data_IF_949184689573
#
_entry.id   IF_949184689573
#
_cell.length_a   1.000
_cell.length_b   1.000
_cell.length_c   1.000
_cell.angle_alpha   90.00
_cell.angle_beta   90.00
_cell.angle_gamma   90.00
#
_symmetry.space_group_name_H-M   'P 1'
#
loop_
_entity.id
_entity.type
_entity.pdbx_description
1 polymer ?
#
# COMPACT_ATOMS: atom_id res chain seq x y z
N UNK A 1 -9.66 -27.51 -4.53
CA UNK A 1 -8.44 -27.15 -4.51
C UNK A 1 -8.78 -25.67 -3.61
N UNK A 2 -8.80 -25.94 -2.21
CA UNK A 2 -9.13 -24.86 -1.52
C UNK A 2 -7.60 -23.91 -1.46
N UNK A 3 -7.83 -22.94 -1.97
CA UNK A 3 -6.43 -21.72 -2.02
C UNK A 3 -5.85 -21.47 -0.78
N UNK A 4 -4.83 -21.61 -0.11
CA UNK A 4 -4.62 -21.44 0.98
C UNK A 4 -3.45 -19.73 0.80
N UNK A 5 -5.15 -18.80 0.70
CA UNK A 5 -4.58 -17.44 0.80
C UNK A 5 -4.17 -16.92 1.64
N UNK A 6 -4.65 -17.31 2.99
CA UNK A 6 -4.46 -16.67 4.30
C UNK A 6 -2.53 -17.10 4.74
N UNK A 7 -2.68 -17.72 4.00
CA UNK A 7 -0.93 -17.95 4.26
C UNK A 7 0.00 -17.40 3.41
N UNK A 8 -0.39 -17.09 2.23
CA UNK A 8 0.64 -15.63 1.51
C UNK A 8 0.27 -14.31 2.50
N UNK A 9 -0.43 -14.19 2.79
CA UNK A 9 -0.59 -12.21 3.25
C UNK A 9 0.11 -12.29 4.72
N UNK A 10 0.42 -13.43 5.62
CA UNK A 10 0.76 -13.37 6.76
C UNK A 10 2.05 -13.64 6.53
N UNK A 11 3.09 -13.90 5.31
CA UNK A 11 4.26 -14.16 4.55
C UNK A 11 4.73 -12.57 4.34
N UNK A 12 3.27 -12.03 3.11
CA UNK A 12 3.60 -10.89 2.66
C UNK A 12 3.79 -9.69 3.57
N UNK A 13 3.10 -9.86 4.81
CA UNK A 13 3.45 -8.94 5.98
C UNK A 13 4.23 -8.84 6.61
N UNK A 14 5.02 -9.81 6.75
CA UNK A 14 6.41 -10.20 7.92
C UNK A 14 7.69 -9.74 6.68
N UNK A 15 6.89 -9.85 5.00
CA UNK A 15 8.16 -9.80 4.18
C UNK A 15 8.33 -7.76 4.33
N UNK A 16 7.19 -7.16 4.04
CA UNK A 16 6.82 -5.92 4.19
C UNK A 16 7.48 -4.92 5.31
N UNK A 17 7.30 -5.72 6.36
CA UNK A 17 8.08 -4.95 7.95
C UNK A 17 9.42 -5.52 8.02
N UNK A 18 10.16 -6.72 7.18
CA UNK A 18 11.51 -6.79 7.11
C UNK A 18 11.89 -5.60 5.95
N UNK A 19 11.21 -4.97 4.79
CA UNK A 19 12.01 -4.43 3.59
C UNK A 19 11.42 -2.97 4.30
N UNK A 20 10.48 -2.81 5.35
CA UNK A 20 10.61 -1.00 6.01
C UNK A 20 11.48 -1.02 6.95
N UNK A 21 11.99 -1.87 7.83
CA UNK A 21 12.86 -1.45 8.82
C UNK A 21 14.36 -1.62 8.44
N UNK A 22 14.83 -1.63 6.97
CA UNK A 22 15.82 -1.58 6.69
C UNK A 22 16.15 -0.05 5.64
N UNK A 23 17.05 0.77 5.42
CA UNK A 23 17.04 1.80 4.68
C UNK A 23 17.47 1.64 3.08
N UNK A 24 18.23 0.26 3.41
CA UNK A 24 17.97 -0.29 1.68
C UNK A 24 17.97 -1.64 1.90
N UNK A 25 16.63 -2.01 1.44
CA UNK A 25 16.27 -3.27 1.64
C UNK A 25 16.47 -4.25 0.55
N UNK A 26 17.09 -5.59 0.70
CA UNK A 26 17.48 -5.96 -0.52
C UNK A 26 16.31 -7.33 -0.78
N UNK A 27 15.02 -6.70 -1.18
CA UNK A 27 13.89 -7.08 -1.55
C UNK A 27 13.88 -8.54 -2.07
N UNK A 28 15.24 -8.87 -3.41
CA UNK A 28 15.20 -10.50 -4.00
C UNK A 28 15.49 -11.38 -2.74
N UNK A 29 16.02 -10.88 -1.56
CA UNK A 29 16.63 -12.12 -0.82
C UNK A 29 15.41 -12.21 0.13
N UNK A 30 14.83 -10.72 0.65
CA UNK A 30 13.20 -11.20 1.81
C UNK A 30 12.29 -11.78 0.41
N UNK A 31 11.96 -11.81 -0.26
CA UNK A 31 11.03 -12.37 -0.85
C UNK A 31 11.49 -13.86 -1.53
N UNK A 32 12.71 -14.49 -1.41
CA UNK A 32 13.33 -15.60 -1.00
C UNK A 32 13.17 -16.10 0.25
N UNK A 33 13.55 -15.88 1.07
CA UNK A 33 13.44 -15.88 2.96
C UNK A 33 12.05 -16.62 2.83
N UNK A 34 11.51 -15.88 2.60
CA UNK A 34 9.70 -15.77 2.82
C UNK A 34 9.05 -16.67 1.71
N UNK A 35 9.36 -16.57 0.68
CA UNK A 35 8.66 -17.75 -0.20
C UNK A 35 7.73 -16.54 -0.80
N UNK A 36 7.79 -15.41 -1.04
CA UNK A 36 6.69 -14.48 -1.25
C UNK A 36 7.36 -13.87 -2.89
N UNK A 37 6.06 -13.48 -3.86
CA UNK A 37 6.43 -12.76 -5.00
C UNK A 37 6.87 -11.21 -4.90
N UNK A 38 8.32 -11.50 -5.61
CA UNK A 38 9.24 -10.36 -5.53
C UNK A 38 8.69 -9.20 -6.04
N UNK A 39 7.66 -9.10 -7.08
CA UNK A 39 7.07 -8.13 -7.88
C UNK A 39 6.36 -7.58 -7.15
N UNK A 40 5.24 -8.50 -6.00
CA UNK A 40 4.30 -8.13 -5.12
C UNK A 40 4.93 -7.58 -3.92
N UNK A 41 5.85 -7.76 -3.28
CA UNK A 41 6.64 -7.14 -2.23
C UNK A 41 7.35 -5.51 -2.86
N UNK A 42 8.40 -5.66 -4.23
CA UNK A 42 8.48 -3.97 -3.92
C UNK A 42 7.32 -3.18 -4.27
N UNK A 43 6.31 -3.61 -4.70
CA UNK A 43 4.96 -2.79 -5.31
C UNK A 43 4.46 -2.58 -3.93
N UNK A 44 4.05 -3.37 -3.11
CA UNK A 44 3.80 -3.10 -1.38
C UNK A 44 4.87 -2.21 -0.93
N UNK A 45 5.74 -2.17 -0.92
CA UNK A 45 6.81 -1.10 -0.22
C UNK A 45 6.86 -0.43 -0.64
N UNK A 46 6.92 0.03 -1.67
CA UNK A 46 6.92 1.46 -2.69
C UNK A 46 5.74 2.13 -2.05
N UNK A 47 4.28 1.59 -2.14
CA UNK A 47 3.35 2.10 -1.81
C UNK A 47 2.96 2.33 -0.31
N UNK A 48 3.68 2.01 0.34
CA UNK A 48 3.99 1.58 2.15
C UNK A 48 4.67 3.31 2.52
N UNK A 49 6.04 3.32 1.01
CA UNK A 49 7.19 4.14 1.66
C UNK A 49 6.52 5.55 0.83
N UNK A 50 5.49 5.28 -0.36
CA UNK A 50 5.33 6.43 -0.55
C UNK A 50 2.96 6.53 -0.11
N UNK A 51 2.81 6.73 0.43
CA UNK A 51 1.66 6.78 0.54
C UNK A 51 0.92 7.46 -0.55
N UNK A 52 -0.25 7.29 -1.15
CA UNK A 52 -0.71 8.10 -2.01
C UNK A 52 -1.78 9.60 -1.13
N UNK A 53 -0.40 10.14 -1.82
CA UNK A 53 -1.70 11.41 -1.07
C UNK A 53 -2.83 11.63 -1.56
N UNK A 54 -3.97 11.84 -0.59
CA UNK A 54 -5.30 11.83 -1.14
C UNK A 54 -5.45 13.38 -1.42
N UNK A 55 -5.40 13.06 -3.09
CA UNK A 55 -5.71 14.57 -3.81
C UNK A 55 -7.29 14.14 -3.19
N UNK A 56 -7.61 15.68 -2.87
CA UNK A 56 -9.17 16.11 -2.81
C UNK A 56 -9.27 16.18 -4.39
N UNK A 57 -10.23 15.51 -5.20
CA UNK A 57 -10.49 15.86 -6.49
C UNK A 57 -11.40 17.53 -6.31
N UNK A 58 -10.65 18.17 -6.56
CA UNK A 58 -10.79 19.17 -7.05
C UNK A 58 -12.37 19.68 -7.78
N UNK A 59 -12.28 18.74 -8.54
CA UNK A 59 -13.89 18.90 -9.38
C UNK A 59 -14.91 18.19 -8.40
N UNK A 60 -14.51 17.87 -7.29
CA UNK A 60 -16.11 17.60 -6.39
C UNK A 60 -16.18 18.07 -5.82
N UNK A 61 -14.89 19.13 -5.26
CA UNK A 61 -15.09 20.01 -4.12
C UNK A 61 -16.27 21.17 -4.14
N UNK A 62 -17.22 21.23 -3.57
CA UNK A 62 -17.85 22.70 -3.64
C UNK A 62 -17.61 23.77 -3.23
N UNK A 63 -17.82 24.62 -4.51
CA UNK A 63 -17.29 26.12 -4.21
C UNK A 63 -17.75 26.64 -2.92
N UNK A 64 -17.25 27.55 -1.99
CA UNK A 64 -17.66 27.96 -0.68
C UNK A 64 -19.24 28.55 -1.16
N UNK A 65 -19.59 29.38 -2.37
CA UNK A 65 -20.61 29.80 -2.37
C UNK A 65 -22.07 28.45 -2.47
N UNK A 66 -21.75 27.67 -2.93
CA UNK A 66 -22.33 26.69 -3.22
C UNK A 66 -22.85 25.75 -2.01
N UNK A 67 -21.48 25.44 -1.31
CA UNK A 67 -21.90 25.55 0.41
C UNK A 67 -23.13 26.09 0.77
N UNK A 68 -22.79 27.42 1.05
CA UNK A 68 -23.50 28.56 1.29
C UNK A 68 -25.23 28.25 0.79
N UNK A 69 -25.71 27.91 -0.33
CA UNK A 69 -26.65 28.09 -0.74
C UNK A 69 -27.38 25.94 -0.65
N UNK A 70 -26.35 25.37 0.37
CA UNK A 70 -27.14 24.34 0.72
C UNK A 70 -27.82 24.07 2.09
N UNK A 71 -27.39 25.75 3.06
CA UNK A 71 -27.23 25.71 3.97
C UNK A 71 -28.45 26.69 4.72
N UNK A 72 -29.00 27.13 3.38
CA UNK A 72 -30.38 28.31 3.68
C UNK A 72 -31.50 27.61 3.62
#
# INVERSE_FOLDING_TARGET
MTKSADFDESRMAQACKLALAQKKPNIAKIARELGVSRTTLADRVKKAKSPPTPTTPLKNALSPYQEKALTN
#
